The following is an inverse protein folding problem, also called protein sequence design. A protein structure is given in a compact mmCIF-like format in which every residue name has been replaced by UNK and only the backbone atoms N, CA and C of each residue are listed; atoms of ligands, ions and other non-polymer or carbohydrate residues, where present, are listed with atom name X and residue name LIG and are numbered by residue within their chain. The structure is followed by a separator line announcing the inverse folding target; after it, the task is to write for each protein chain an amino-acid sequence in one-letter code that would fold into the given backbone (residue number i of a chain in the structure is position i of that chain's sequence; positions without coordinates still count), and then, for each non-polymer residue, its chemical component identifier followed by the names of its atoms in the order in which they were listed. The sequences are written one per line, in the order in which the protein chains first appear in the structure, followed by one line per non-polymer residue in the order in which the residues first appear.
data_IF_586928798278
#
_entry.id   IF_586928798278
#
_cell.length_a   1.000
_cell.length_b   1.000
_cell.length_c   1.000
_cell.angle_alpha   90.00
_cell.angle_beta   90.00
_cell.angle_gamma   90.00
#
_symmetry.space_group_name_H-M   'P 1'
#
loop_
_entity.id
_entity.type
_entity.pdbx_description
1 polymer ?
#
# COMPACT_ATOMS: atom_id res chain seq x y z
N UNK A 1 -3.95 2.36 18.65
CA UNK A 1 -3.94 2.57 17.06
C UNK A 1 -5.32 2.02 17.09
N UNK A 2 -6.07 2.70 16.11
CA UNK A 2 -7.34 3.01 16.07
C UNK A 2 -7.72 2.50 14.84
N UNK A 3 -8.38 0.98 14.53
CA UNK A 3 -8.35 0.78 12.90
C UNK A 3 -9.73 0.48 12.95
N UNK A 4 -9.99 0.83 11.38
CA UNK A 4 -10.95 0.57 10.80
C UNK A 4 -11.05 -0.60 9.74
N UNK A 5 -12.39 -1.99 9.52
CA UNK A 5 -11.92 -2.71 8.38
C UNK A 5 -13.17 -2.60 7.62
N UNK A 6 -12.35 -2.53 6.04
CA UNK A 6 -13.78 -2.35 4.95
C UNK A 6 -13.93 -3.66 3.86
N UNK A 7 -14.58 -4.29 3.65
CA UNK A 7 -14.47 -5.68 3.29
C UNK A 7 -15.40 -5.71 2.17
N UNK A 8 -14.61 -5.61 0.94
CA UNK A 8 -15.52 -5.39 -0.35
C UNK A 8 -15.34 -7.33 -1.03
N UNK A 9 -16.44 -7.38 -1.89
CA UNK A 9 -16.38 -9.25 -2.28
C UNK A 9 -16.24 -9.24 -3.67
N UNK A 10 -15.52 -10.04 -4.29
CA UNK A 10 -15.28 -10.11 -6.17
C UNK A 10 -16.58 -10.11 -6.46
N UNK A 11 -16.42 -9.28 -7.69
CA UNK A 11 -16.98 -9.84 -8.75
C UNK A 11 -15.55 -9.58 -10.10
N UNK A 12 -15.87 -9.70 -11.53
CA UNK A 12 -14.57 -10.47 -12.08
C UNK A 12 -13.95 -9.15 -13.05
N UNK A 13 -13.28 -8.34 -11.99
CA UNK A 13 -12.92 -7.03 -12.41
C UNK A 13 -11.42 -7.42 -12.73
N UNK A 14 -10.66 -6.55 -14.13
CA UNK A 14 -9.61 -6.94 -14.28
C UNK A 14 -8.58 -5.78 -13.61
N UNK A 15 -7.24 -6.69 -13.37
CA UNK A 15 -6.49 -6.07 -11.89
C UNK A 15 -5.69 -4.93 -12.43
N UNK A 16 -5.74 -4.38 -13.53
CA UNK A 16 -5.25 -3.57 -13.92
C UNK A 16 -5.81 -2.02 -13.81
N UNK A 17 -7.18 -2.02 -13.32
CA UNK A 17 -8.13 -0.99 -12.46
C UNK A 17 -8.06 -0.91 -10.91
N UNK A 18 -7.70 -2.30 -10.61
CA UNK A 18 -7.72 -2.53 -9.43
C UNK A 18 -7.41 -1.07 -8.44
N UNK A 19 -6.00 -0.70 -8.42
CA UNK A 19 -5.13 0.29 -7.38
C UNK A 19 -6.21 1.51 -7.61
N UNK A 20 -6.43 2.18 -8.89
CA UNK A 20 -6.96 3.24 -9.03
C UNK A 20 -8.33 2.98 -8.40
N UNK A 21 -8.89 2.38 -8.62
CA UNK A 21 -10.50 2.10 -8.12
C UNK A 21 -10.42 2.19 -6.17
N UNK A 22 -9.57 1.43 -5.87
CA UNK A 22 -9.51 1.75 -4.28
C UNK A 22 -8.44 2.37 -3.67
N UNK A 23 -7.82 3.17 -4.91
CA UNK A 23 -7.61 4.65 -4.46
C UNK A 23 -8.21 5.88 -4.50
N UNK A 24 -9.37 5.46 -5.29
CA UNK A 24 -10.67 6.53 -5.28
C UNK A 24 -11.51 6.30 -3.99
N UNK A 25 -11.69 4.98 -3.89
CA UNK A 25 -12.48 4.97 -2.33
C UNK A 25 -11.48 5.27 -1.54
N UNK A 26 -10.82 4.89 -0.81
CA UNK A 26 -9.54 5.13 -0.19
C UNK A 26 -9.58 7.26 0.04
N UNK A 27 -9.45 7.67 -0.55
CA UNK A 27 -9.56 9.07 -1.14
C UNK A 27 -11.13 9.70 -0.28
N UNK A 28 -12.16 8.63 -1.41
CA UNK A 28 -13.16 9.46 -0.48
C UNK A 28 -13.91 8.83 0.85
N UNK A 29 -13.10 7.72 1.21
CA UNK A 29 -13.49 7.56 2.70
C UNK A 29 -12.81 8.35 3.61
N UNK A 30 -11.69 9.05 3.91
CA UNK A 30 -10.58 8.98 4.39
C UNK A 30 -9.81 10.94 3.80
N UNK A 31 -10.67 11.20 3.35
CA UNK A 31 -10.73 13.09 2.67
C UNK A 31 -10.15 13.54 3.78
N UNK A 32 -9.47 14.71 3.93
CA UNK A 32 -8.47 15.17 3.06
C UNK A 32 -7.13 14.54 2.82
N UNK A 33 -7.41 13.02 2.91
CA UNK A 33 -5.49 12.08 2.81
C UNK A 33 -5.62 11.64 1.41
N UNK A 34 -4.09 11.69 0.79
CA UNK A 34 -3.52 11.22 -0.50
C UNK A 34 -3.23 10.17 -0.79
N UNK A 35 -3.57 9.17 -1.52
CA UNK A 35 -2.51 8.01 -1.57
C UNK A 35 -0.74 8.47 -1.62
N UNK A 36 -0.24 8.00 -0.70
CA UNK A 36 1.51 8.16 -0.76
C UNK A 36 2.19 6.88 -1.63
N UNK A 37 1.78 5.79 -0.86
CA UNK A 37 2.16 4.69 -1.73
C UNK A 37 1.27 3.33 -1.93
N UNK A 38 1.72 2.54 -2.14
CA UNK A 38 0.54 0.69 -2.23
C UNK A 38 1.79 -0.18 -2.08
N UNK A 39 1.38 -1.33 -2.08
CA UNK A 39 1.73 -2.97 -1.83
C UNK A 39 0.76 -3.86 -2.44
N UNK A 40 0.77 -3.97 -3.72
CA UNK A 40 0.50 -5.61 -4.19
C UNK A 40 1.33 -6.73 -4.05
N UNK A 41 0.68 -7.76 -2.92
CA UNK A 41 1.60 -8.51 -2.81
C UNK A 41 1.24 -9.48 -3.74
N UNK A 42 0.19 -9.98 -4.81
CA UNK A 42 0.00 -10.81 -5.51
C UNK A 42 0.99 -10.70 -7.22
N UNK A 43 1.36 -9.24 -7.16
CA UNK A 43 1.93 -8.94 -8.19
C UNK A 43 3.78 -8.72 -7.98
N UNK A 44 3.70 -9.12 -6.12
CA UNK A 44 5.13 -8.65 -5.90
C UNK A 44 5.47 -6.98 -6.44
N UNK A 45 4.73 -6.05 -6.25
CA UNK A 45 4.72 -4.76 -6.81
C UNK A 45 4.10 -3.81 -5.66
N UNK A 46 5.07 -2.76 -5.41
CA UNK A 46 5.04 -1.69 -4.63
C UNK A 46 5.80 -0.38 -4.80
N UNK A 47 5.29 0.65 -4.62
CA UNK A 47 5.89 1.98 -5.06
C UNK A 47 6.68 2.44 -4.20
N UNK A 48 7.97 1.47 -4.46
CA UNK A 48 9.25 2.23 -3.41
C UNK A 48 10.20 3.13 -3.84
N UNK A 49 10.31 4.36 -2.35
CA UNK A 49 11.01 5.54 -2.78
C UNK A 49 12.49 5.16 -3.25
N UNK A 50 13.43 3.82 -2.73
CA UNK A 50 14.22 3.57 -2.94
C UNK A 50 14.24 2.99 -4.71
N UNK A 51 13.13 2.57 -5.22
CA UNK A 51 13.58 2.26 -6.73
C UNK A 51 13.20 3.40 -7.60
N UNK A 52 11.92 4.10 -7.38
CA UNK A 52 12.32 5.53 -7.48
C UNK A 52 13.82 6.63 -7.79
N UNK A 53 14.07 6.64 -6.97
CA UNK A 53 15.77 7.25 -6.81
C UNK A 53 16.51 6.04 -7.30
N UNK A 54 16.40 5.23 -8.44
CA UNK A 54 17.28 4.60 -9.07
C UNK A 54 18.40 3.94 -7.81
N UNK A 55 18.00 3.36 -7.00
CA UNK A 55 18.49 2.47 -5.90
C UNK A 55 17.80 0.76 -5.80
N UNK A 56 18.76 0.02 -5.55
CA UNK A 56 18.17 -1.58 -4.86
C UNK A 56 16.76 -1.38 -4.35
N UNK A 57 15.76 -1.72 -4.40
CA UNK A 57 14.84 -2.01 -3.39
C UNK A 57 15.06 -2.75 -1.83
N UNK A 58 15.01 -2.17 -0.91
CA UNK A 58 15.40 -3.06 0.13
C UNK A 58 14.35 -4.03 0.64
N UNK A 59 13.06 -4.24 0.20
CA UNK A 59 11.97 -4.74 0.94
C UNK A 59 12.16 -5.43 -0.38
N UNK A 60 12.35 -7.12 0.21
CA UNK A 60 12.28 -8.48 -0.21
C UNK A 60 11.56 -9.12 0.96
N UNK A 61 10.52 -10.04 0.20
CA UNK A 61 9.72 -10.97 1.06
C UNK A 61 10.12 -12.00 1.44
N UNK A 62 11.53 -12.58 1.46
CA UNK A 62 12.16 -13.67 2.03
C UNK A 62 12.31 -13.21 3.59
N UNK A 63 12.41 -12.52 4.56
CA UNK A 63 13.32 -12.21 5.55
C UNK A 63 12.13 -11.97 6.38
N UNK A 64 11.91 -13.38 7.13
CA UNK A 64 10.97 -13.35 8.52
C UNK A 64 11.77 -12.10 9.77
N UNK A 65 13.32 -11.79 9.72
CA UNK A 65 13.90 -11.48 10.54
C UNK A 65 13.58 -9.47 10.70
N UNK A 66 13.10 -8.98 11.79
CA UNK A 66 13.17 -7.64 12.35
C UNK A 66 14.36 -6.56 11.83
N UNK A 67 15.23 -7.01 10.75
CA UNK A 67 16.61 -6.26 10.60
C UNK A 67 16.15 -5.33 9.45
N UNK A 68 15.40 -5.33 8.70
CA UNK A 68 14.93 -4.62 7.30
C UNK A 68 14.11 -3.70 7.69
N UNK A 69 13.69 -2.38 7.25
CA UNK A 69 12.34 -1.38 7.55
C UNK A 69 11.51 -1.53 6.77
N UNK A 70 10.35 -2.00 7.87
CA UNK A 70 8.97 -2.24 7.03
C UNK A 70 9.48 -1.70 6.00
N UNK A 71 8.02 -1.74 4.70
CA UNK A 71 7.71 -0.67 3.76
C UNK A 71 7.00 0.61 4.10
N UNK A 72 6.45 -0.17 5.69
CA UNK A 72 5.30 0.92 6.07
C UNK A 72 6.06 2.08 6.78
N UNK A 73 7.27 1.46 7.47
CA UNK A 73 8.26 2.67 8.28
C UNK A 73 9.15 3.27 7.31
N UNK A 74 9.09 2.70 5.95
CA UNK A 74 9.75 3.49 5.04
C UNK A 74 9.19 4.64 4.43
N UNK A 75 8.15 4.37 4.12
CA UNK A 75 6.83 5.59 3.60
C UNK A 75 6.39 6.08 4.92
N UNK A 76 6.43 5.87 6.60
CA UNK A 76 6.42 6.70 7.26
C UNK A 76 7.01 7.88 7.05
N UNK A 77 8.82 7.98 6.90
CA UNK A 77 9.63 8.21 7.13
C UNK A 77 9.81 9.20 5.64
N UNK A 78 9.62 8.95 4.74
CA UNK A 78 10.22 8.88 3.49
C UNK A 78 8.67 10.19 2.73
N UNK A 79 7.63 9.55 2.85
CA UNK A 79 6.03 10.06 2.45
C UNK A 79 5.21 9.84 3.55
N UNK A 80 5.80 10.60 4.76
CA UNK A 80 4.75 11.16 5.78
C UNK A 80 3.94 9.79 6.23
N UNK A 81 3.48 9.14 5.40
CA UNK A 81 2.29 8.18 5.64
C UNK A 81 2.12 7.85 6.89
N UNK A 82 0.90 7.84 7.07
CA UNK A 82 0.17 7.88 8.48
C UNK A 82 -1.22 7.16 8.74
N UNK A 83 -1.54 7.05 7.57
CA UNK A 83 -2.93 5.56 7.77
C UNK A 83 -3.00 4.35 6.44
N UNK A 84 -2.96 3.36 6.83
CA UNK A 84 -2.55 2.28 5.81
C UNK A 84 -4.32 1.60 5.48
N UNK A 85 -4.23 1.50 4.63
CA UNK A 85 -5.91 1.06 4.12
C UNK A 85 -5.80 -0.78 3.37
N UNK A 86 -6.44 -1.61 3.69
CA UNK A 86 -6.14 -2.73 3.68
C UNK A 86 -7.18 -3.24 3.02
N UNK A 87 -6.92 -4.17 1.87
CA UNK A 87 -7.84 -4.36 0.72
C UNK A 87 -7.76 -5.99 0.58
N UNK A 88 -8.30 -6.38 1.57
CA UNK A 88 -8.03 -7.73 1.31
C UNK A 88 -8.31 -8.89 -0.14
N UNK A 89 -9.69 -8.35 -0.13
CA UNK A 89 -10.11 -8.65 -1.86
C UNK A 89 -9.14 -8.89 -2.84
N UNK A 90 -8.17 -8.22 -3.09
CA UNK A 90 -7.36 -7.95 -3.57
C UNK A 90 -5.40 -8.22 -3.31
N UNK A 91 -5.39 -8.62 -2.04
CA UNK A 91 -4.15 -8.44 -1.73
C UNK A 91 -3.26 -7.19 -1.56
N UNK A 92 -4.18 -5.86 -1.44
CA UNK A 92 -3.30 -5.22 -1.91
C UNK A 92 -3.62 -4.01 -0.27
N UNK A 93 -2.42 -3.46 -0.24
CA UNK A 93 -2.34 -2.22 1.08
C UNK A 93 -1.99 -0.62 -0.06
N UNK A 94 -2.97 0.15 0.24
CA UNK A 94 -2.56 1.71 0.23
C UNK A 94 -2.05 2.50 1.46
N UNK A 95 -1.22 2.81 1.30
CA UNK A 95 -0.89 4.17 2.28
C UNK A 95 -1.25 5.21 2.16
N UNK A 96 -1.58 6.33 3.13
CA UNK A 96 -2.13 7.48 2.67
C UNK A 96 -1.46 8.58 3.88
N UNK A 97 -1.33 10.05 3.46
CA UNK A 97 -0.88 10.75 4.56
C UNK A 97 -1.92 12.13 3.92
#
# INVERSE_FOLDING_TARGET
MESITVSVGQSQSRATEVISDLRIVAETFFGPMKMVGFWDRQEDMHLCPFLERHKECPHTEKISDESFPSYERTLERERQASLAVIFPHADVTLYMS
#
